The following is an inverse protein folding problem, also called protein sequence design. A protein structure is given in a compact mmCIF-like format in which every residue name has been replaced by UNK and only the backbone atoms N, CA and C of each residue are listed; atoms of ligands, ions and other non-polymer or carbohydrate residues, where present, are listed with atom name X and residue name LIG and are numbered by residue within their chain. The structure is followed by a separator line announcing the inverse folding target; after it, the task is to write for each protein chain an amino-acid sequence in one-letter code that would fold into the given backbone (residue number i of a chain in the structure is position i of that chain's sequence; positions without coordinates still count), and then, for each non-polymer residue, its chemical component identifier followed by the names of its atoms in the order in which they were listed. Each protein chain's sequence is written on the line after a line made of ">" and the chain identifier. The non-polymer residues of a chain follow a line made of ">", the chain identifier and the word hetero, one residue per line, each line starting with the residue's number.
data_IF_458292573339
#
_entry.id   IF_458292573339
#
_cell.length_a   1.000
_cell.length_b   1.000
_cell.length_c   1.000
_cell.angle_alpha   90.00
_cell.angle_beta   90.00
_cell.angle_gamma   90.00
#
_symmetry.space_group_name_H-M   'P 1'
#
loop_
_entity.id
_entity.type
_entity.pdbx_description
1 polymer ?
#
# COMPACT_ATOMS: atom_id res chain seq x y z
N UNK A 1 65.94 12.19 23.05
CA UNK A 1 64.11 12.19 22.99
C UNK A 1 63.18 12.66 21.96
N UNK A 2 63.79 11.85 20.58
CA UNK A 2 62.71 12.52 18.78
C UNK A 2 62.22 11.11 18.80
N UNK A 3 62.87 10.04 18.49
CA UNK A 3 62.61 8.52 17.95
C UNK A 3 61.21 7.77 18.40
N UNK A 4 60.85 7.94 19.13
CA UNK A 4 60.05 6.86 20.35
C UNK A 4 58.42 7.63 20.04
N UNK A 5 58.53 9.15 19.84
CA UNK A 5 57.18 10.42 20.06
C UNK A 5 56.84 9.70 18.40
N UNK A 6 57.55 9.94 17.43
CA UNK A 6 56.99 9.50 15.55
C UNK A 6 56.18 7.80 15.69
N UNK A 7 56.41 6.43 16.36
CA UNK A 7 56.01 5.41 16.07
C UNK A 7 54.79 5.15 16.58
N UNK A 8 54.38 6.18 17.99
CA UNK A 8 52.93 5.94 18.65
C UNK A 8 51.98 6.75 17.78
N UNK A 9 52.26 7.98 16.77
CA UNK A 9 51.39 8.69 15.84
C UNK A 9 51.33 8.13 14.89
N UNK A 10 51.93 7.30 14.12
CA UNK A 10 51.86 6.27 12.80
C UNK A 10 50.91 5.43 13.39
N UNK A 11 50.32 4.44 14.40
CA UNK A 11 49.84 3.76 14.85
C UNK A 11 48.25 4.26 15.07
N UNK A 12 48.39 5.25 15.09
CA UNK A 12 46.90 6.23 15.66
C UNK A 12 46.16 6.21 14.48
N UNK A 13 46.82 6.57 13.27
CA UNK A 13 46.36 7.36 11.89
C UNK A 13 45.85 6.29 11.20
N UNK A 14 46.32 5.14 11.69
CA UNK A 14 45.81 3.40 10.09
C UNK A 14 44.73 3.30 11.36
N UNK A 15 44.60 3.27 12.21
CA UNK A 15 43.17 2.51 12.85
C UNK A 15 42.03 3.76 12.56
N UNK A 16 42.26 4.97 12.69
CA UNK A 16 41.09 5.62 11.92
C UNK A 16 40.57 5.52 10.60
N UNK A 17 41.53 5.90 9.99
CA UNK A 17 40.38 5.32 8.39
C UNK A 17 40.24 3.80 7.94
N UNK A 18 40.73 3.13 9.14
CA UNK A 18 39.75 1.61 9.12
C UNK A 18 38.52 1.79 9.36
N UNK A 19 38.40 2.27 10.56
CA UNK A 19 37.01 2.27 11.35
C UNK A 19 35.97 3.40 10.66
N UNK A 20 36.51 4.07 9.65
CA UNK A 20 35.67 5.40 8.69
C UNK A 20 35.23 4.31 7.56
N UNK A 21 35.55 3.52 6.93
CA UNK A 21 34.77 2.86 6.03
C UNK A 21 34.42 1.65 6.32
N UNK A 22 33.84 1.25 7.66
CA UNK A 22 32.85 0.40 7.78
C UNK A 22 31.96 0.40 8.27
N UNK A 23 31.71 2.02 8.37
CA UNK A 23 29.73 2.66 8.74
C UNK A 23 29.13 2.83 7.79
N UNK A 24 29.86 2.57 6.56
CA UNK A 24 28.99 2.86 5.40
C UNK A 24 28.23 2.27 4.35
N UNK A 25 29.10 0.67 4.44
CA UNK A 25 28.67 -0.55 3.59
C UNK A 25 27.50 -1.25 3.99
N UNK A 26 26.35 -1.00 5.12
CA UNK A 26 25.34 -1.85 5.58
C UNK A 26 24.02 -1.14 5.90
N UNK A 27 24.00 0.19 5.36
CA UNK A 27 22.23 0.47 5.01
C UNK A 27 22.34 -0.11 3.66
N UNK A 28 21.97 -1.25 4.12
CA UNK A 28 20.59 -1.83 3.05
C UNK A 28 19.34 -1.33 3.34
N UNK A 29 18.40 -1.32 2.60
CA UNK A 29 16.56 -0.32 2.11
C UNK A 29 16.61 -0.53 3.59
N UNK A 30 15.97 0.47 4.55
CA UNK A 30 15.26 0.24 5.48
C UNK A 30 13.84 -0.52 4.86
N UNK A 31 13.80 -1.86 5.10
CA UNK A 31 12.74 -2.20 5.55
C UNK A 31 11.79 -1.85 6.61
N UNK A 32 11.06 -0.34 6.56
CA UNK A 32 9.67 -0.40 7.06
C UNK A 32 9.77 -1.52 7.48
N UNK A 33 9.39 -1.40 8.88
CA UNK A 33 8.77 -3.04 9.49
C UNK A 33 6.88 -2.75 9.18
N UNK A 34 6.96 -2.76 7.94
CA UNK A 34 5.95 -2.79 7.21
C UNK A 34 4.97 -4.20 7.91
N UNK A 35 4.15 -4.25 8.73
CA UNK A 35 3.47 -5.60 9.17
C UNK A 35 2.93 -6.25 7.88
N UNK A 36 2.89 -7.20 8.04
CA UNK A 36 2.38 -7.83 6.53
C UNK A 36 1.17 -7.06 5.80
N UNK A 37 0.53 -6.42 6.78
CA UNK A 37 -0.78 -5.71 6.61
C UNK A 37 -0.76 -3.97 6.44
N UNK A 38 0.19 -3.74 6.24
CA UNK A 38 0.77 -2.16 5.92
C UNK A 38 1.76 -2.18 4.72
N UNK A 39 1.10 -0.43 3.70
CA UNK A 39 0.33 0.48 4.06
C UNK A 39 -0.72 -0.55 3.78
N UNK A 40 -1.09 -1.80 2.51
CA UNK A 40 -2.11 -2.17 2.17
C UNK A 40 -2.23 -3.74 2.60
N UNK A 41 -3.03 -4.50 3.34
CA UNK A 41 -3.41 -5.47 3.77
C UNK A 41 -2.89 -6.61 3.08
N UNK A 42 -2.22 -7.59 4.09
CA UNK A 42 -1.66 -8.81 2.74
C UNK A 42 -2.96 -9.85 2.23
N UNK A 43 -3.62 -9.55 2.83
CA UNK A 43 -5.02 -10.09 2.09
C UNK A 43 -5.60 -10.17 0.46
N UNK A 44 -5.08 -8.50 0.65
CA UNK A 44 -5.51 -7.87 -0.82
C UNK A 44 -4.10 -8.01 -1.65
N UNK A 45 -3.30 -8.18 -1.33
CA UNK A 45 -1.88 -8.33 -1.55
C UNK A 45 -1.61 -9.36 -2.90
N UNK A 46 -2.04 -10.92 -1.57
CA UNK A 46 -2.58 -12.32 -2.39
C UNK A 46 -4.37 -12.88 -2.67
N UNK A 47 -5.12 -11.67 -2.71
CA UNK A 47 -6.16 -12.08 -3.26
C UNK A 47 -6.50 -12.70 -4.80
N UNK A 48 -6.82 -13.59 -5.06
CA UNK A 48 -7.49 -14.00 -6.76
C UNK A 48 -8.36 -13.68 -6.86
N UNK A 49 -9.50 -12.79 -6.11
CA UNK A 49 -11.03 -11.82 -6.71
C UNK A 49 -10.30 -10.98 -7.19
N UNK A 50 -11.45 -10.49 -8.31
CA UNK A 50 -11.52 -9.50 -8.47
C UNK A 50 -11.97 -8.41 -7.97
N UNK A 51 -12.21 -7.09 -8.38
CA UNK A 51 -12.61 -5.94 -7.73
C UNK A 51 -13.86 -6.01 -7.18
N UNK A 52 -14.57 -6.67 -8.41
CA UNK A 52 -16.93 -6.50 -8.48
C UNK A 52 -16.67 -7.62 -7.35
N UNK A 53 -16.13 -8.97 -7.26
CA UNK A 53 -16.23 -10.07 -6.65
C UNK A 53 -15.55 -9.40 -4.94
N UNK A 54 -14.96 -8.57 -4.88
CA UNK A 54 -14.67 -7.97 -3.45
C UNK A 54 -15.17 -7.24 -2.76
N UNK A 55 -15.75 -6.38 -3.90
CA UNK A 55 -16.74 -5.27 -3.66
C UNK A 55 -17.88 -5.83 -3.01
N UNK A 56 -18.34 -6.46 -3.67
CA UNK A 56 -19.91 -7.30 -3.32
C UNK A 56 -19.74 -8.05 -1.92
N UNK A 57 -18.86 -8.79 -1.94
CA UNK A 57 -18.55 -9.32 -0.81
C UNK A 57 -17.98 -8.08 0.47
N UNK A 58 -18.05 -6.95 0.04
CA UNK A 58 -17.49 -6.05 1.36
C UNK A 58 -19.10 -5.51 1.02
N UNK A 59 -20.26 -5.54 0.20
CA UNK A 59 -21.77 -5.02 0.28
C UNK A 59 -22.39 -5.82 1.34
N UNK A 60 -21.74 -7.48 1.32
CA UNK A 60 -22.66 -8.39 2.21
C UNK A 60 -22.24 -8.41 3.79
N UNK A 61 -21.09 -8.72 3.52
CA UNK A 61 -20.44 -8.78 4.72
C UNK A 61 -20.20 -7.72 5.87
N UNK A 62 -19.62 -6.26 5.21
CA UNK A 62 -19.62 -4.89 5.67
C UNK A 62 -20.64 -3.99 5.04
N UNK A 63 -22.03 -3.96 5.01
CA UNK A 63 -22.53 -2.88 4.50
C UNK A 63 -22.56 -1.44 4.44
N UNK A 64 -22.78 -1.44 5.84
CA UNK A 64 -22.04 0.29 6.71
C UNK A 64 -21.24 0.55 5.96
N UNK A 65 -19.92 0.01 5.59
CA UNK A 65 -18.63 0.53 5.10
C UNK A 65 -18.62 0.52 3.65
N UNK A 66 -19.22 -0.67 2.63
CA UNK A 66 -19.92 -0.51 1.70
C UNK A 66 -20.75 0.79 1.17
N UNK A 67 -21.47 1.18 1.82
CA UNK A 67 -22.22 2.25 1.75
C UNK A 67 -21.99 3.46 1.97
N UNK A 68 -20.73 3.60 3.16
CA UNK A 68 -20.23 4.98 3.06
C UNK A 68 -19.49 4.97 2.21
N UNK A 69 -18.66 4.15 1.61
CA UNK A 69 -17.75 3.99 0.15
C UNK A 69 -18.47 4.58 -1.16
N UNK A 70 -19.38 4.15 -1.01
CA UNK A 70 -20.35 4.26 -2.63
C UNK A 70 -20.76 5.89 -2.34
N UNK A 71 -21.49 6.12 -0.87
CA UNK A 71 -21.64 7.45 -0.46
C UNK A 71 -20.05 8.54 -1.26
N UNK A 72 -18.87 8.14 -0.46
CA UNK A 72 -18.48 9.08 -0.86
C UNK A 72 -17.97 9.31 -2.26
N UNK A 73 -17.76 7.98 -2.72
CA UNK A 73 -17.35 8.05 -4.28
C UNK A 73 -18.57 9.15 -4.94
N UNK A 74 -19.87 8.72 -4.22
CA UNK A 74 -20.92 9.56 -5.43
C UNK A 74 -21.02 11.47 -5.29
N UNK A 75 -20.02 11.54 -3.64
CA UNK A 75 -19.89 13.02 -3.79
C UNK A 75 -18.63 13.59 -4.62
N UNK A 76 -17.86 12.39 -5.18
CA UNK A 76 -16.96 13.08 -5.96
C UNK A 76 -16.83 13.70 -7.43
N UNK A 77 -16.30 14.44 -8.19
CA UNK A 77 -16.30 14.49 -9.34
C UNK A 77 -16.33 13.41 -10.43
N UNK A 78 -16.74 13.96 -11.71
CA UNK A 78 -16.97 12.20 -12.07
C UNK A 78 -16.03 11.33 -12.61
N UNK A 79 -15.12 12.71 -12.86
CA UNK A 79 -13.74 12.06 -13.15
C UNK A 79 -12.66 11.90 -11.86
N UNK A 80 -12.49 11.74 -11.12
CA UNK A 80 -12.43 11.49 -9.83
C UNK A 80 -12.93 9.97 -9.81
N UNK A 81 -14.13 9.84 -9.50
CA UNK A 81 -14.67 8.69 -9.23
C UNK A 81 -13.84 7.90 -10.79
N UNK A 82 -13.91 8.09 -11.88
CA UNK A 82 -13.60 7.38 -12.53
C UNK A 82 -12.07 6.77 -12.62
N UNK A 83 -10.84 8.35 -12.19
CA UNK A 83 -9.60 7.87 -11.74
C UNK A 83 -9.55 6.79 -10.49
N UNK A 84 -10.05 6.68 -9.54
CA UNK A 84 -10.07 5.69 -8.49
C UNK A 84 -10.42 4.17 -8.97
N UNK A 85 -11.62 4.26 -9.97
CA UNK A 85 -12.09 3.29 -10.35
C UNK A 85 -11.20 2.24 -11.28
N UNK A 86 -10.42 3.40 -11.94
CA UNK A 86 -9.61 2.29 -13.22
C UNK A 86 -7.91 2.23 -12.55
N UNK A 87 -7.66 2.87 -11.27
CA UNK A 87 -6.75 2.96 -10.49
C UNK A 87 -6.65 1.39 -9.79
N UNK A 88 -8.05 1.74 -8.86
CA UNK A 88 -8.21 0.06 -8.34
C UNK A 88 -8.25 -0.89 -9.10
N UNK A 89 -8.67 -0.76 -10.18
CA UNK A 89 -8.80 -1.91 -11.61
C UNK A 89 -7.63 -2.22 -11.88
N UNK A 90 -6.79 -1.65 -12.07
CA UNK A 90 -5.39 -1.81 -12.87
C UNK A 90 -4.37 -2.55 -11.57
N UNK A 91 -4.35 -1.72 -10.24
CA UNK A 91 -3.52 -2.22 -9.03
C UNK A 91 -4.14 -4.05 -8.84
N UNK A 92 -5.55 -4.04 -9.19
CA UNK A 92 -5.77 -5.97 -9.37
C UNK A 92 -5.34 -6.61 -10.13
N UNK A 93 -4.99 -5.89 -11.20
CA UNK A 93 -4.20 -6.59 -12.53
C UNK A 93 -2.76 -6.99 -12.02
N UNK A 94 -1.67 -6.64 -11.30
CA UNK A 94 -0.71 -6.72 -10.73
C UNK A 94 -0.57 -8.07 -9.81
N UNK A 95 0.44 -8.39 -10.19
CA UNK A 95 0.79 -9.43 -9.64
C UNK A 95 1.07 -9.51 -8.00
N UNK A 96 1.32 -10.42 -7.07
CA UNK A 96 1.84 -10.22 -5.69
C UNK A 96 3.07 -9.25 -5.44
N UNK A 97 3.89 -9.25 -6.47
CA UNK A 97 4.79 -8.58 -6.09
C UNK A 97 5.08 -7.02 -6.55
N UNK A 98 4.52 -7.03 -7.63
CA UNK A 98 3.64 -5.65 -8.16
C UNK A 98 2.83 -4.89 -7.31
N UNK A 99 1.98 -5.72 -6.84
CA UNK A 99 0.87 -5.03 -5.57
C UNK A 99 1.88 -4.73 -4.25
N UNK A 100 2.91 -5.55 -4.07
CA UNK A 100 3.81 -5.13 -2.69
C UNK A 100 4.58 -3.92 -2.98
N UNK A 101 4.82 -3.71 -4.20
CA UNK A 101 6.11 -2.54 -4.65
C UNK A 101 5.18 -1.36 -4.67
N UNK A 102 3.72 -1.38 -5.19
CA UNK A 102 2.66 -0.33 -5.24
C UNK A 102 2.38 -0.14 -4.18
N UNK A 103 2.49 -1.10 -3.02
CA UNK A 103 2.34 -0.61 -1.10
C UNK A 103 3.22 -0.24 -0.68
N UNK A 104 4.64 -0.29 -1.20
CA UNK A 104 5.76 0.26 -0.81
C UNK A 104 5.92 1.60 -1.11
N UNK A 105 5.88 1.70 -2.50
CA UNK A 105 5.70 3.30 -2.70
C UNK A 105 4.72 3.82 -2.64
N UNK A 106 3.55 3.85 -1.98
CA UNK A 106 2.61 4.85 -1.50
C UNK A 106 3.12 4.88 0.10
N UNK A 107 3.54 3.75 0.56
CA UNK A 107 3.62 4.59 2.32
C UNK A 107 5.46 4.95 1.90
N UNK A 108 6.40 5.03 1.05
CA UNK A 108 7.07 5.61 1.28
C UNK A 108 7.12 6.97 0.42
N UNK A 109 6.68 7.38 -0.50
CA UNK A 109 6.81 8.37 -1.64
C UNK A 109 5.10 9.15 -1.39
N UNK A 110 5.24 10.08 -0.79
CA UNK A 110 3.79 11.35 -0.86
C UNK A 110 3.69 11.70 -1.98
N UNK A 111 4.43 11.85 -3.44
CA UNK A 111 3.98 12.08 -4.92
C UNK A 111 3.64 10.92 -5.47
N UNK A 112 3.51 9.51 -5.09
CA UNK A 112 3.37 8.56 -5.68
C UNK A 112 1.93 8.30 -5.85
N UNK A 113 1.21 7.72 -5.34
CA UNK A 113 -0.38 7.93 -5.52
C UNK A 113 -1.27 9.46 -5.54
N UNK A 114 -1.32 9.36 -6.71
CA UNK A 114 -1.85 11.01 -7.43
C UNK A 114 -3.30 10.90 -6.43
N UNK A 115 -4.13 9.28 -7.27
CA UNK A 115 -5.65 9.33 -6.22
C UNK A 115 -5.88 10.16 -5.29
N UNK A 116 -4.80 9.66 -4.19
CA UNK A 116 -4.94 10.13 -2.92
C UNK A 116 -4.94 11.62 -2.58
N UNK A 117 -4.47 12.55 -3.92
CA UNK A 117 -4.33 14.06 -3.55
C UNK A 117 -5.29 14.47 -3.98
N UNK A 118 -6.10 14.05 -4.61
CA UNK A 118 -8.12 14.11 -5.07
C UNK A 118 -9.24 13.66 -4.41
N UNK A 119 -8.55 12.56 -3.52
CA UNK A 119 -9.76 12.14 -2.73
C UNK A 119 -9.07 10.90 -1.84
N UNK A 120 -8.85 11.50 -0.63
CA UNK A 120 -8.06 10.64 0.15
C UNK A 120 -8.46 9.18 0.80
N UNK A 121 -9.67 8.85 0.62
CA UNK A 121 -10.31 7.81 0.90
C UNK A 121 -10.69 6.51 -0.26
N UNK A 122 -10.10 7.31 -1.43
CA UNK A 122 -10.43 6.58 -3.15
C UNK A 122 -10.43 5.39 -2.70
N UNK A 123 -9.63 4.66 -2.02
CA UNK A 123 -9.38 2.59 -1.85
C UNK A 123 -9.99 2.14 -0.71
N UNK A 124 -10.32 2.95 0.39
CA UNK A 124 -10.28 2.83 1.66
C UNK A 124 -10.73 1.54 2.24
N UNK A 125 -12.23 0.84 1.63
CA UNK A 125 -12.32 -0.45 2.29
C UNK A 125 -11.76 -1.16 1.20
N UNK A 126 -10.53 -0.95 0.06
CA UNK A 126 -9.69 -2.26 0.11
C UNK A 126 -8.45 -1.95 0.45
N UNK A 127 -7.71 -0.89 0.74
CA UNK A 127 -6.32 -0.94 1.00
C UNK A 127 -6.34 -0.66 2.64
N UNK A 128 -6.90 0.40 3.51
CA UNK A 128 -6.90 0.75 4.71
C UNK A 128 -7.77 0.03 6.18
N UNK A 129 -8.74 -0.91 5.57
CA UNK A 129 -9.61 -1.24 6.57
C UNK A 129 -9.37 -2.63 6.47
N UNK A 130 -8.41 -3.11 7.42
CA UNK A 130 -8.02 -4.46 7.38
C UNK A 130 -9.64 -5.46 8.12
N UNK A 131 -10.32 -4.96 9.11
CA UNK A 131 -11.39 -5.70 9.06
C UNK A 131 -12.59 -6.14 8.13
N UNK A 132 -12.69 -4.86 7.38
CA UNK A 132 -13.53 -5.70 5.82
C UNK A 132 -12.80 -5.88 5.08
N UNK A 133 -11.26 -6.01 4.78
CA UNK A 133 -10.42 -6.83 3.70
C UNK A 133 -10.53 -8.24 4.56
N UNK A 134 -10.57 -8.40 5.95
CA UNK A 134 -10.12 -9.67 6.44
C UNK A 134 -11.69 -10.90 6.26
N UNK A 135 -12.92 -9.74 6.50
CA UNK A 135 -14.37 -10.57 6.11
C UNK A 135 -14.26 -11.11 4.64
N UNK A 136 -14.36 -9.70 3.76
CA UNK A 136 -14.53 -10.01 2.18
C UNK A 136 -13.52 -10.88 1.43
N UNK A 137 -12.51 -10.64 1.78
CA UNK A 137 -11.50 -12.00 1.47
C UNK A 137 -11.87 -13.06 1.91
N UNK A 138 -12.22 -13.65 2.68
CA UNK A 138 -12.82 -15.00 3.48
C UNK A 138 -14.04 -15.99 2.28
N UNK A 139 -14.69 -14.44 1.55
CA UNK A 139 -15.70 -15.24 0.72
C UNK A 139 -16.14 -14.55 -0.31
N UNK A 140 -15.10 -13.58 -0.94
CA UNK A 140 -14.93 -12.92 -2.20
C UNK A 140 -15.20 -13.62 -3.22
N UNK A 141 -14.73 -15.19 -3.34
CA UNK A 141 -15.16 -16.31 -4.12
C UNK A 141 -16.17 -16.82 -4.39
N UNK A 142 -17.25 -16.43 -3.76
CA UNK A 142 -18.63 -16.91 -3.78
C UNK A 142 -18.99 -15.84 -4.76
N UNK A 143 -19.00 -14.80 -5.25
CA UNK A 143 -19.40 -13.80 -5.81
C UNK A 143 -18.92 -14.00 -7.14
N UNK A 144 -19.97 -13.41 -8.06
CA UNK A 144 -19.56 -13.03 -9.64
C UNK A 144 -18.56 -12.58 -10.22
N UNK A 145 -17.68 -12.90 -10.92
CA UNK A 145 -16.63 -12.37 -11.71
C UNK A 145 -17.07 -11.37 -12.53
N UNK A 146 -16.76 -9.56 -12.50
CA UNK A 146 -16.95 -8.83 -13.15
C UNK A 146 -18.58 -8.08 -13.02
N UNK A 147 -18.76 -8.19 -12.24
CA UNK A 147 -20.26 -7.77 -12.00
C UNK A 147 -20.18 -6.39 -11.65
N UNK A 148 -20.44 -5.56 -13.08
CA UNK A 148 -20.19 -4.40 -13.01
C UNK A 148 -21.70 -3.39 -12.15
N UNK A 149 -22.55 -4.43 -11.51
CA UNK A 149 -23.26 -3.95 -11.06
C UNK A 149 -23.38 -2.93 -9.28
N UNK A 150 -22.53 -3.67 -8.97
CA UNK A 150 -21.80 -3.35 -7.74
C UNK A 150 -21.32 -2.00 -7.30
N UNK A 151 -21.21 -1.36 -8.64
CA UNK A 151 -20.57 0.14 -8.92
C UNK A 151 -22.06 0.92 -8.97
N UNK A 152 -23.58 0.49 -8.64
CA UNK A 152 -24.32 1.05 -9.13
C UNK A 152 -25.17 1.06 -7.73
N UNK A 153 -24.61 2.06 -7.09
CA UNK A 153 -25.27 3.05 -5.68
C UNK A 153 -26.61 3.64 -6.10
N UNK A 154 -27.80 3.46 -5.63
CA UNK A 154 -28.76 4.68 -5.48
C UNK A 154 -28.59 5.63 -4.94
N UNK A 155 -27.96 6.99 -5.17
CA UNK A 155 -27.56 7.95 -4.41
C UNK A 155 -29.28 8.94 -4.96
N UNK A 156 -30.31 8.89 -3.51
CA UNK A 156 -31.31 10.21 -3.77
C UNK A 156 -30.30 11.22 -3.69
N UNK A 157 -30.71 12.05 -4.73
CA UNK A 157 -29.86 13.17 -4.96
C UNK A 157 -31.12 14.31 -4.68
#
# INVERSE_FOLDING_TARGET
>A
MAGRLVSRVARVGLGFLGAAAMCLSAAGPALADSTEDYPIPRRIIHTTCDVEQYLAAVRDTNPVYYERYMLDRSNRPADVQQAAFDRIHWFFTLDPVGRRQYSENTATNIYYEQVATRWGNWAKIFFNNKGVVAHATDVCMNYPRGDMSVWNWPVAR
#
